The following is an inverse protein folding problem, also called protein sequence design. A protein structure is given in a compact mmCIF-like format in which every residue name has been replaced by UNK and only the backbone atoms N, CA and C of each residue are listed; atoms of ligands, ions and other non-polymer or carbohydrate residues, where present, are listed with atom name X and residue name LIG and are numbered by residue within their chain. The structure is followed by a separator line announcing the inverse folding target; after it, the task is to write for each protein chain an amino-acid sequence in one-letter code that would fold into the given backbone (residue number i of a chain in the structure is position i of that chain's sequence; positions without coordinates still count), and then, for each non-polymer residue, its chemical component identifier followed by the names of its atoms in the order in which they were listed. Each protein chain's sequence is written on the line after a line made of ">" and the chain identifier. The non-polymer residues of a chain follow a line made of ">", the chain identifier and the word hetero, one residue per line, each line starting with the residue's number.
data_IF_857556875621
#
_entry.id   IF_857556875621
#
_cell.length_a   1.000
_cell.length_b   1.000
_cell.length_c   1.000
_cell.angle_alpha   90.00
_cell.angle_beta   90.00
_cell.angle_gamma   90.00
#
_symmetry.space_group_name_H-M   'P 1'
#
loop_
_entity.id
_entity.type
_entity.pdbx_description
1 polymer ?
#
# COMPACT_ATOMS: atom_id res chain seq x y z
N UNK A 1 -23.58 -38.71 3.47
CA UNK A 1 -23.62 -37.09 4.32
C UNK A 1 -22.49 -36.55 3.84
N UNK A 2 -21.45 -36.96 2.91
CA UNK A 2 -20.40 -36.57 2.95
C UNK A 2 -19.24 -35.46 1.56
N UNK A 3 -20.41 -34.46 1.08
CA UNK A 3 -20.21 -33.95 0.10
C UNK A 3 -19.97 -32.37 0.73
N UNK A 4 -20.06 -32.29 2.03
CA UNK A 4 -19.93 -30.48 2.47
C UNK A 4 -18.54 -30.51 3.38
N UNK A 5 -17.80 -31.58 3.38
CA UNK A 5 -16.11 -30.91 3.60
C UNK A 5 -15.04 -30.99 2.57
N UNK A 6 -15.38 -30.53 1.34
CA UNK A 6 -14.80 -29.79 0.27
C UNK A 6 -14.57 -29.00 0.10
N UNK A 7 -15.71 -27.71 0.97
CA UNK A 7 -16.02 -26.54 0.76
C UNK A 7 -14.41 -25.44 1.67
N UNK A 8 -14.03 -26.50 2.52
CA UNK A 8 -13.22 -25.13 3.77
C UNK A 8 -11.78 -25.24 2.70
N UNK A 9 -10.95 -25.39 1.71
CA UNK A 9 -9.95 -25.58 1.18
C UNK A 9 -9.67 -24.56 0.28
N UNK A 10 -10.87 -23.55 -0.20
CA UNK A 10 -10.67 -22.56 -1.03
C UNK A 10 -11.11 -21.22 -0.73
N UNK A 11 -11.84 -21.03 0.21
CA UNK A 11 -12.13 -19.83 1.00
C UNK A 11 -11.48 -18.79 0.81
N UNK A 12 -10.19 -18.79 0.71
CA UNK A 12 -9.10 -17.62 0.37
C UNK A 12 -8.89 -17.25 -1.30
N UNK A 13 -9.25 -18.23 -1.93
CA UNK A 13 -9.34 -17.57 -3.56
C UNK A 13 -10.28 -16.28 -3.71
N UNK A 14 -11.47 -17.18 -3.61
CA UNK A 14 -12.43 -15.69 -3.98
C UNK A 14 -12.36 -14.50 -3.49
N UNK A 15 -12.02 -13.81 -2.10
CA UNK A 15 -11.80 -12.50 -1.74
C UNK A 15 -9.91 -12.20 -2.56
N UNK A 16 -9.32 -13.26 -2.50
CA UNK A 16 -7.81 -12.95 -3.21
C UNK A 16 -8.06 -12.69 -4.99
N UNK A 17 -9.23 -13.15 -5.68
CA UNK A 17 -9.40 -12.67 -6.62
C UNK A 17 -10.22 -11.24 -7.34
N UNK A 18 -11.11 -10.85 -6.12
CA UNK A 18 -11.46 -10.01 -6.55
C UNK A 18 -10.81 -8.50 -5.26
N UNK A 19 -9.91 -8.69 -4.37
CA UNK A 19 -8.72 -8.05 -4.17
C UNK A 19 -7.57 -7.30 -5.52
N UNK A 20 -7.30 -8.55 -6.52
CA UNK A 20 -6.83 -8.75 -7.75
C UNK A 20 -6.91 -7.78 -9.21
N UNK A 21 -8.97 -7.90 -8.78
CA UNK A 21 -9.33 -7.16 -9.39
C UNK A 21 -9.25 -5.69 -9.45
N UNK A 22 -9.78 -5.46 -7.86
CA UNK A 22 -10.13 -4.23 -7.28
C UNK A 22 -8.52 -3.62 -7.60
N UNK A 23 -7.72 -3.89 -7.42
CA UNK A 23 -6.29 -3.71 -7.49
C UNK A 23 -6.04 -3.11 -8.97
N UNK A 24 -6.29 -4.66 -10.01
CA UNK A 24 -5.56 -4.13 -11.57
C UNK A 24 -6.66 -2.60 -11.62
N UNK A 25 -7.95 -2.52 -11.41
CA UNK A 25 -8.33 -1.34 -12.00
C UNK A 25 -8.18 -0.16 -11.29
N UNK A 26 -8.07 0.16 -10.27
CA UNK A 26 -7.81 1.44 -9.46
C UNK A 26 -6.43 1.53 -9.73
N UNK A 27 -5.35 0.88 -10.44
CA UNK A 27 -3.80 0.67 -10.91
C UNK A 27 -4.29 1.14 -12.54
N UNK A 28 -4.83 1.07 -12.72
CA UNK A 28 -5.45 1.45 -14.39
C UNK A 28 -5.73 2.76 -14.82
N UNK A 29 -4.74 3.74 -15.21
CA UNK A 29 -5.01 5.18 -14.83
C UNK A 29 -3.96 5.71 -16.34
N UNK A 30 -4.51 5.52 -17.51
CA UNK A 30 -3.33 6.26 -18.18
C UNK A 30 -3.52 7.16 -18.38
N UNK A 31 -4.32 8.12 -17.77
CA UNK A 31 -3.97 9.72 -18.17
C UNK A 31 -2.44 10.17 -16.91
N UNK A 32 -2.22 9.41 -15.80
CA UNK A 32 -1.46 9.87 -14.95
C UNK A 32 -0.42 10.25 -15.49
N UNK A 33 0.05 9.46 -16.38
CA UNK A 33 1.65 10.10 -16.99
C UNK A 33 1.27 11.70 -18.02
N UNK A 34 0.65 11.90 -17.68
CA UNK A 34 0.09 12.88 -18.79
C UNK A 34 -0.76 14.06 -18.19
N UNK A 35 -0.96 13.93 -17.05
CA UNK A 35 -1.22 15.02 -15.62
C UNK A 35 -0.95 16.34 -15.74
N UNK A 36 0.79 16.60 -16.07
CA UNK A 36 1.34 17.92 -16.55
C UNK A 36 0.77 18.69 -17.48
N UNK A 37 0.98 17.71 -18.72
CA UNK A 37 0.58 18.51 -20.64
C UNK A 37 -0.95 18.60 -20.38
N UNK A 38 -1.56 18.23 -19.24
CA UNK A 38 -3.13 17.99 -19.59
C UNK A 38 -3.64 19.81 -18.61
N UNK A 39 -3.15 19.82 -17.42
CA UNK A 39 -3.09 21.09 -16.68
C UNK A 39 -2.48 22.17 -17.42
N UNK A 40 -1.12 22.50 -17.36
CA UNK A 40 -0.76 23.32 -18.51
C UNK A 40 -1.39 23.26 -20.04
N UNK A 41 -1.97 22.48 -20.82
CA UNK A 41 -2.37 22.86 -21.64
C UNK A 41 -3.65 23.24 -22.00
N UNK A 42 -3.85 23.37 -23.48
CA UNK A 42 -5.75 24.36 -23.44
C UNK A 42 -6.93 23.34 -22.34
N UNK A 43 -6.60 22.49 -22.49
CA UNK A 43 -8.27 22.12 -21.80
C UNK A 43 -8.06 22.63 -20.10
N UNK A 44 -7.24 22.75 -19.16
CA UNK A 44 -7.08 23.77 -18.07
C UNK A 44 -6.23 24.98 -17.99
N UNK A 45 -5.20 25.31 -18.66
CA UNK A 45 -4.55 26.88 -19.37
C UNK A 45 -3.68 27.15 -17.86
N UNK A 46 -3.85 26.46 -16.92
CA UNK A 46 -2.62 26.46 -16.03
C UNK A 46 -1.45 27.01 -16.02
N UNK A 47 -0.76 28.05 -15.12
CA UNK A 47 0.53 28.18 -15.47
C UNK A 47 1.24 27.38 -14.78
N UNK A 48 2.91 26.71 -15.29
CA UNK A 48 3.82 26.05 -14.59
C UNK A 48 3.56 26.57 -13.18
N UNK A 49 3.68 27.82 -12.51
CA UNK A 49 4.46 28.20 -11.27
C UNK A 49 2.82 27.58 -10.27
N UNK A 50 1.44 27.91 -11.26
CA UNK A 50 0.40 27.59 -9.99
C UNK A 50 0.63 26.28 -10.21
N UNK A 51 0.96 25.27 -11.02
CA UNK A 51 0.77 23.93 -10.62
C UNK A 51 1.79 23.40 -9.60
N UNK A 52 2.98 24.24 -9.67
CA UNK A 52 4.52 23.42 -8.85
C UNK A 52 4.12 24.11 -7.74
N UNK A 53 3.69 25.12 -7.73
CA UNK A 53 3.73 26.17 -6.15
C UNK A 53 2.55 25.96 -4.98
N UNK A 54 1.35 26.19 -6.08
CA UNK A 54 0.05 26.07 -5.31
C UNK A 54 -1.05 24.94 -5.58
N UNK A 55 -0.82 24.03 -6.60
CA UNK A 55 -1.56 22.79 -6.40
C UNK A 55 -0.77 21.62 -6.38
N UNK A 56 0.43 20.94 -6.63
CA UNK A 56 1.45 19.57 -6.29
C UNK A 56 1.07 19.55 -5.03
N UNK A 57 1.71 21.01 -4.31
CA UNK A 57 1.90 20.98 -2.44
C UNK A 57 0.81 20.27 -1.66
N UNK A 58 -0.37 20.58 -2.23
CA UNK A 58 -1.76 20.04 -1.84
C UNK A 58 -1.66 18.68 -1.58
N UNK A 59 -1.13 17.81 -2.61
CA UNK A 59 -0.91 16.28 -2.35
C UNK A 59 -0.50 16.06 -1.22
N UNK A 60 1.03 16.70 -1.08
CA UNK A 60 1.68 15.93 -0.20
C UNK A 60 1.67 16.49 1.08
N UNK A 61 1.25 17.85 1.67
CA UNK A 61 0.35 18.12 3.25
C UNK A 61 -1.13 17.39 3.41
N UNK A 62 -1.66 16.89 2.20
CA UNK A 62 -3.03 16.67 2.68
C UNK A 62 -2.40 14.70 2.68
N UNK A 63 -1.70 14.58 2.51
CA UNK A 63 -1.34 12.68 2.50
C UNK A 63 -0.65 12.69 3.54
N UNK A 64 0.27 13.54 4.06
CA UNK A 64 0.67 13.71 5.16
C UNK A 64 -0.13 13.87 6.60
N UNK A 65 -1.26 14.64 6.43
CA UNK A 65 -2.10 15.26 7.69
C UNK A 65 -2.87 14.12 7.28
N UNK A 66 -3.53 13.03 6.28
CA UNK A 66 -4.70 11.91 6.69
C UNK A 66 -3.56 11.03 6.44
N UNK A 67 -2.54 10.74 6.70
CA UNK A 67 -2.42 9.42 6.57
C UNK A 67 -2.47 8.58 8.31
N UNK A 68 -2.12 9.19 9.03
CA UNK A 68 -2.42 8.86 10.68
C UNK A 68 -3.53 8.73 10.58
N UNK A 69 -4.43 9.26 10.72
CA UNK A 69 -6.04 9.32 11.21
C UNK A 69 -6.53 8.46 10.58
N UNK A 70 -6.35 8.01 9.35
CA UNK A 70 -6.64 7.14 8.25
C UNK A 70 -6.24 5.44 8.71
N UNK A 71 -5.10 5.59 8.87
CA UNK A 71 -4.56 4.00 9.65
C UNK A 71 -5.40 4.14 10.93
N UNK A 72 -5.38 4.86 11.76
CA UNK A 72 -6.12 4.57 12.94
C UNK A 72 -7.79 4.06 12.38
N UNK A 73 -8.38 4.78 11.71
CA UNK A 73 -9.36 4.57 11.24
C UNK A 73 -9.74 3.21 10.43
N UNK A 74 -8.76 2.91 9.75
CA UNK A 74 -8.77 1.57 8.98
C UNK A 74 -8.68 0.42 9.60
N UNK A 75 -8.51 0.38 10.95
CA UNK A 75 -8.32 -1.11 11.91
C UNK A 75 -9.30 -1.24 12.85
N UNK A 76 -9.90 0.06 13.03
CA UNK A 76 -11.00 0.43 14.17
C UNK A 76 -12.21 0.12 13.00
N UNK A 77 -12.42 0.43 11.47
CA UNK A 77 -13.74 0.11 10.97
C UNK A 77 -13.85 -0.95 9.88
N UNK A 78 -12.64 -1.69 10.36
CA UNK A 78 -12.11 -3.47 9.64
C UNK A 78 -11.94 -3.10 8.00
N UNK A 79 -11.15 -1.94 7.87
CA UNK A 79 -10.44 -1.96 5.96
C UNK A 79 -11.19 -1.79 5.13
N UNK A 80 -12.66 -2.46 4.75
CA UNK A 80 -13.64 -2.15 4.17
C UNK A 80 -14.07 -1.16 3.69
N UNK A 81 -14.54 -0.36 4.72
CA UNK A 81 -15.27 0.98 4.43
C UNK A 81 -14.42 2.11 4.05
N UNK A 82 -12.77 1.59 4.52
CA UNK A 82 -11.65 2.89 3.97
C UNK A 82 -11.21 2.30 2.53
N UNK A 83 -11.64 1.47 2.15
CA UNK A 83 -11.60 0.67 0.52
C UNK A 83 -12.64 1.55 -0.14
N UNK A 84 -13.88 1.31 0.47
CA UNK A 84 -15.01 2.49 -0.40
C UNK A 84 -14.41 3.33 -0.41
N UNK A 85 -13.92 4.55 0.79
CA UNK A 85 -13.95 5.97 0.77
C UNK A 85 -12.34 5.98 -0.11
N UNK A 86 -11.28 5.25 -0.59
CA UNK A 86 -10.97 5.16 -1.36
C UNK A 86 -11.29 5.53 -3.32
N UNK A 87 -12.11 4.46 -2.96
CA UNK A 87 -12.97 4.40 -4.30
C UNK A 87 -13.36 5.53 -4.83
N UNK A 88 -14.22 6.10 -3.58
CA UNK A 88 -15.19 7.13 -4.02
C UNK A 88 -13.77 8.74 -4.21
N UNK A 89 -12.99 8.59 -3.43
CA UNK A 89 -12.22 9.84 -3.44
C UNK A 89 -11.31 9.75 -5.02
N UNK A 90 -11.18 8.79 -5.40
CA UNK A 90 -10.58 8.26 -6.97
C UNK A 90 -11.42 9.15 -7.62
N UNK A 91 -12.97 8.21 -7.67
CA UNK A 91 -13.86 9.24 -8.77
C UNK A 91 -14.37 10.66 -8.02
N UNK A 92 -14.22 11.51 -7.03
CA UNK A 92 -14.04 12.63 -6.73
C UNK A 92 -12.75 13.46 -7.50
N UNK A 93 -12.23 13.11 -7.74
CA UNK A 93 -11.00 13.47 -8.10
C UNK A 93 -10.58 13.06 -9.68
N UNK A 94 -11.23 12.36 -10.31
CA UNK A 94 -11.24 12.28 -12.11
C UNK A 94 -12.39 13.69 -12.59
N UNK A 95 -13.91 13.22 -11.81
CA UNK A 95 -15.20 14.42 -12.25
C UNK A 95 -14.37 15.90 -11.71
N UNK A 96 -13.78 15.90 -11.13
CA UNK A 96 -13.44 17.15 -10.49
C UNK A 96 -11.64 17.82 -11.90
N UNK A 97 -11.47 16.78 -11.93
CA UNK A 97 -10.34 17.38 -13.26
C UNK A 97 -10.95 17.09 -14.54
N UNK A 98 -11.96 16.32 -14.64
CA UNK A 98 -12.95 16.50 -16.16
C UNK A 98 -13.46 17.87 -16.16
N UNK A 99 -14.37 18.24 -14.84
CA UNK A 99 -14.77 19.25 -15.18
C UNK A 99 -15.32 20.31 -14.50
N UNK A 100 -14.02 20.62 -13.67
CA UNK A 100 -13.58 21.19 -12.87
C UNK A 100 -12.40 22.52 -13.53
N UNK A 101 -12.65 23.83 -13.25
CA UNK A 101 -11.43 24.92 -14.00
C UNK A 101 -11.09 25.75 -12.24
N UNK A 102 -10.17 26.16 -12.30
CA UNK A 102 -8.90 27.13 -11.88
C UNK A 102 -8.44 26.52 -11.04
N UNK A 103 -7.67 26.67 -10.03
CA UNK A 103 -6.48 26.96 -9.45
C UNK A 103 -7.24 25.73 -8.27
N UNK A 104 -8.30 26.58 -7.41
CA UNK A 104 -8.56 26.41 -6.31
C UNK A 104 -9.24 24.49 -6.69
N UNK A 105 -10.21 24.27 -7.77
CA UNK A 105 -10.86 23.32 -7.93
C UNK A 105 -9.53 21.88 -8.07
N UNK A 106 -8.34 22.78 -8.59
CA UNK A 106 -7.25 21.53 -8.70
C UNK A 106 -6.73 21.28 -7.30
N UNK A 107 -6.81 21.98 -6.58
CA UNK A 107 -6.16 21.74 -4.86
C UNK A 107 -7.50 20.84 -4.45
N UNK A 108 -8.34 21.04 -4.84
CA UNK A 108 -9.49 20.09 -4.20
C UNK A 108 -8.98 18.54 -4.87
N UNK A 109 -8.54 18.69 -6.12
CA UNK A 109 -8.58 17.49 -7.11
C UNK A 109 -7.07 16.74 -6.27
N UNK A 110 -6.04 17.80 -6.11
CA UNK A 110 -4.79 17.18 -4.94
C UNK A 110 -5.05 16.29 -3.58
N UNK A 111 -6.07 17.23 -2.93
CA UNK A 111 -6.64 16.88 -1.44
C UNK A 111 -7.31 15.22 -1.51
N UNK A 112 -8.33 15.50 -2.54
CA UNK A 112 -8.90 14.16 -2.88
C UNK A 112 -8.04 12.99 -3.72
N UNK A 113 -7.18 13.33 -4.42
CA UNK A 113 -5.71 12.16 -4.44
C UNK A 113 -5.31 11.96 -3.22
N UNK A 114 -4.38 12.91 -2.56
CA UNK A 114 -3.89 12.71 -1.49
C UNK A 114 -4.63 11.38 -0.08
N UNK A 115 -6.52 12.11 0.04
CA UNK A 115 -6.75 11.29 0.68
C UNK A 115 -6.86 9.38 0.42
N UNK A 116 -6.78 9.17 -1.44
CA UNK A 116 -7.12 8.20 -2.25
C UNK A 116 -5.96 7.49 -1.66
N UNK A 117 -4.80 8.05 -1.46
CA UNK A 117 -3.24 7.42 -1.39
C UNK A 117 -3.25 7.35 -0.16
N UNK A 118 -3.49 7.95 1.02
CA UNK A 118 -3.30 7.79 1.93
C UNK A 118 -4.50 6.23 2.78
N UNK A 119 -5.45 6.18 1.96
CA UNK A 119 -6.16 5.16 2.34
C UNK A 119 -5.62 3.69 1.22
N UNK A 120 -4.39 3.35 0.43
CA UNK A 120 -3.67 2.71 0.22
C UNK A 120 -3.72 1.75 1.16
N UNK A 121 -2.83 2.17 2.16
CA UNK A 121 -2.57 1.58 3.34
C UNK A 121 -3.92 0.35 3.77
N UNK A 122 -4.30 0.82 3.53
CA UNK A 122 -6.16 -0.60 3.72
C UNK A 122 -6.13 -1.44 2.81
N UNK A 123 -5.86 -1.26 1.16
CA UNK A 123 -5.83 -2.01 0.46
C UNK A 123 -4.47 -3.40 1.18
N UNK A 124 -3.44 -3.22 1.22
CA UNK A 124 -2.54 -3.96 1.58
C UNK A 124 -2.68 -4.57 3.20
N UNK A 125 -3.44 -4.02 4.00
CA UNK A 125 -3.83 -4.36 5.52
C UNK A 125 -4.93 -5.49 5.23
N UNK A 126 -6.06 -5.20 4.38
CA UNK A 126 -6.93 -6.08 4.20
C UNK A 126 -6.71 -7.19 4.00
N UNK A 127 -6.09 -7.54 2.79
CA UNK A 127 -5.17 -9.31 2.92
C UNK A 127 -5.11 -9.94 4.36
N UNK A 128 -4.17 -9.44 5.12
CA UNK A 128 -4.12 -10.10 6.57
C UNK A 128 -4.95 -10.09 7.51
N UNK A 129 -6.04 -9.40 7.13
CA UNK A 129 -7.50 -9.65 7.26
C UNK A 129 -8.71 -10.37 7.31
N UNK A 130 -8.46 -11.19 5.98
CA UNK A 130 -9.62 -11.88 5.14
C UNK A 130 -8.68 -13.29 5.14
N UNK A 131 -7.10 -13.65 4.81
CA UNK A 131 -6.48 -14.48 4.12
C UNK A 131 -5.95 -15.15 5.59
N UNK A 132 -5.51 -16.42 5.96
CA UNK A 132 -4.51 -16.74 6.99
C UNK A 132 -3.10 -17.10 6.49
N UNK A 133 -2.79 -16.89 7.59
CA UNK A 133 -0.99 -16.79 8.00
C UNK A 133 -0.54 -17.75 6.87
N UNK A 134 -1.26 -18.70 6.50
CA UNK A 134 -0.11 -19.81 5.39
C UNK A 134 0.39 -19.21 4.21
N UNK A 135 -0.65 -18.31 3.90
CA UNK A 135 -1.06 -17.81 2.31
C UNK A 135 -0.58 -15.98 1.98
N UNK A 136 0.14 -15.78 2.97
CA UNK A 136 -0.05 -14.28 2.91
C UNK A 136 1.00 -13.42 2.03
N UNK A 137 2.12 -14.46 2.00
CA UNK A 137 3.55 -13.76 1.27
C UNK A 137 2.74 -13.83 -0.47
N UNK A 138 1.74 -15.37 -0.60
CA UNK A 138 1.26 -15.96 -1.95
C UNK A 138 0.91 -14.58 -2.49
N UNK A 139 -0.31 -14.17 -1.40
CA UNK A 139 -1.24 -13.30 -1.82
C UNK A 139 -1.03 -11.59 -2.05
N UNK A 140 -0.10 -11.06 -1.29
CA UNK A 140 0.87 -9.92 -1.04
C UNK A 140 1.80 -9.79 -2.66
N UNK A 141 1.83 -11.11 -3.07
CA UNK A 141 2.48 -11.32 -4.23
C UNK A 141 1.94 -10.94 -5.28
N UNK A 142 0.71 -11.89 -5.14
CA UNK A 142 0.13 -11.74 -6.44
C UNK A 142 -0.82 -10.09 -6.67
N UNK A 143 -1.22 -9.79 -5.55
CA UNK A 143 -1.62 -8.27 -5.49
C UNK A 143 -0.66 -6.93 -5.74
N UNK A 144 0.59 -7.24 -5.21
CA UNK A 144 2.02 -6.49 -5.79
C UNK A 144 1.72 -6.71 -7.17
N UNK A 145 1.80 -7.73 -7.74
CA UNK A 145 2.09 -8.31 -9.22
C UNK A 145 0.91 -7.88 -9.95
N UNK A 146 -0.36 -7.64 -9.84
CA UNK A 146 -1.08 -7.48 -11.06
C UNK A 146 -1.51 -5.86 -10.99
N UNK A 147 -0.49 -5.13 -9.66
CA UNK A 147 -1.23 -3.83 -9.65
C UNK A 147 0.01 -3.30 -10.53
N UNK A 148 1.61 -3.62 -10.42
CA UNK A 148 2.47 -3.49 -11.43
C UNK A 148 2.22 -3.88 -12.79
N UNK A 149 1.65 -4.66 -13.17
CA UNK A 149 1.43 -5.11 -14.41
C UNK A 149 0.49 -3.77 -14.74
N UNK A 150 -1.10 -4.05 -14.06
CA UNK A 150 -2.05 -2.81 -14.40
C UNK A 150 -1.11 -1.23 -14.73
N UNK A 151 -0.32 -0.81 -13.68
CA UNK A 151 0.46 0.16 -14.28
C UNK A 151 0.73 0.39 -15.50
N UNK A 152 1.67 -0.74 -15.56
CA UNK A 152 2.35 -0.88 -17.30
C UNK A 152 1.35 -1.04 -18.61
N UNK A 153 0.48 -1.54 -18.11
CA UNK A 153 -0.34 -1.73 -19.16
C UNK A 153 -0.80 -0.24 -19.41
N UNK A 154 -1.68 0.40 -18.06
CA UNK A 154 -2.06 1.76 -18.20
C UNK A 154 -1.16 2.78 -19.14
N UNK A 155 -0.13 2.89 -18.71
CA UNK A 155 1.24 3.91 -19.41
C UNK A 155 1.40 3.28 -20.68
N UNK A 156 1.16 1.83 -21.38
CA UNK A 156 1.33 1.54 -22.59
C UNK A 156 0.21 2.16 -23.33
N UNK A 157 -1.03 2.04 -22.76
CA UNK A 157 -2.38 1.82 -23.38
C UNK A 157 -2.16 3.50 -23.55
N UNK A 158 -1.86 4.42 -21.99
CA UNK A 158 -2.04 6.22 -22.54
C UNK A 158 -0.99 6.56 -23.36
N UNK A 159 0.37 6.39 -23.49
CA UNK A 159 1.15 6.32 -24.37
C UNK A 159 0.40 6.32 -26.25
N UNK A 160 -0.40 4.84 -26.51
CA UNK A 160 -0.75 4.36 -27.41
C UNK A 160 -1.99 5.15 -28.19
N UNK A 161 -2.46 4.98 -26.89
CA UNK A 161 -3.95 6.18 -27.74
C UNK A 161 -3.17 7.73 -28.00
N UNK A 162 -2.33 8.10 -27.09
CA UNK A 162 -1.95 9.57 -27.43
C UNK A 162 -1.27 9.65 -28.74
N UNK A 163 -0.34 8.93 -29.09
CA UNK A 163 1.32 8.86 -29.76
C UNK A 163 0.16 8.25 -31.85
N UNK A 164 -0.81 7.42 -31.61
CA UNK A 164 -1.04 6.66 -32.44
C UNK A 164 -2.86 6.91 -32.81
N UNK A 165 -3.38 7.54 -31.83
CA UNK A 165 -4.97 7.35 -32.17
C UNK A 165 -5.25 9.03 -32.06
N UNK A 166 -3.91 9.55 -31.40
CA UNK A 166 -4.23 11.14 -31.29
C UNK A 166 -5.31 11.43 -30.36
N UNK A 167 -5.50 11.07 -29.57
CA UNK A 167 -6.79 10.81 -28.35
C UNK A 167 -6.61 12.34 -27.27
N UNK A 168 -7.39 13.41 -27.61
CA UNK A 168 -7.14 13.70 -26.15
C UNK A 168 -6.90 13.69 -24.72
N UNK A 169 -6.14 14.29 -23.86
CA UNK A 169 -5.96 14.33 -22.47
C UNK A 169 -7.48 14.47 -21.46
N UNK A 170 -8.43 14.38 -22.18
CA UNK A 170 -9.97 14.62 -21.80
C UNK A 170 -9.90 13.55 -21.84
N UNK A 171 -10.43 12.82 -22.95
CA UNK A 171 -10.95 11.12 -23.08
C UNK A 171 -9.99 10.05 -22.61
N UNK A 172 -8.63 10.56 -22.49
CA UNK A 172 -8.08 9.86 -21.44
C UNK A 172 -8.04 10.02 -20.17
N UNK A 173 -8.52 10.95 -19.27
CA UNK A 173 -9.09 11.29 -17.93
C UNK A 173 -10.05 10.21 -17.73
N UNK A 174 -11.39 10.59 -19.20
CA UNK A 174 -12.37 9.49 -18.72
C UNK A 174 -12.43 8.31 -18.72
N UNK A 175 -11.46 7.82 -19.39
CA UNK A 175 -11.08 6.25 -19.78
C UNK A 175 -10.25 6.14 -18.07
N UNK A 176 -9.71 6.84 -17.48
CA UNK A 176 -9.75 5.96 -16.09
C UNK A 176 -10.51 6.50 -14.99
N UNK A 177 -11.40 7.27 -14.86
CA UNK A 177 -12.74 7.87 -14.78
C UNK A 177 -13.72 6.29 -14.40
N UNK A 178 -13.50 5.02 -15.81
CA UNK A 178 -14.28 4.59 -15.69
C UNK A 178 -13.73 3.01 -15.14
N UNK A 179 -12.13 3.29 -15.62
CA UNK A 179 -11.90 2.70 -14.60
C UNK A 179 -11.63 2.37 -13.13
N UNK A 180 -11.41 3.51 -12.72
CA UNK A 180 -11.27 3.62 -10.89
C UNK A 180 -12.96 3.14 -10.44
N UNK A 181 -13.88 3.71 -11.39
CA UNK A 181 -15.45 3.12 -10.92
C UNK A 181 -15.82 1.99 -11.23
N UNK A 182 -15.26 1.13 -11.69
CA UNK A 182 -15.19 -0.23 -12.51
C UNK A 182 -14.55 -0.81 -10.55
N UNK A 183 -13.21 -0.01 -10.32
CA UNK A 183 -12.82 -0.49 -9.05
C UNK A 183 -13.80 -0.35 -7.66
N UNK A 184 -14.13 0.79 -7.41
CA UNK A 184 -15.26 0.79 -6.88
C UNK A 184 -16.44 0.50 -6.45
N UNK A 185 -16.69 -0.13 -8.06
CA UNK A 185 -17.96 -1.27 -8.04
C UNK A 185 -17.52 -2.59 -7.28
N UNK A 186 -16.18 -3.21 -7.57
CA UNK A 186 -15.26 -4.89 -7.11
C UNK A 186 -15.58 -4.41 -5.53
N UNK A 187 -14.94 -2.96 -5.36
CA UNK A 187 -15.25 -2.98 -3.54
C UNK A 187 -16.46 -3.21 -2.58
N UNK A 188 -17.25 -3.14 -3.06
CA UNK A 188 -18.84 -3.58 -2.71
C UNK A 188 -18.88 -5.50 -2.75
N UNK A 189 -18.17 -5.50 -3.52
CA UNK A 189 -18.05 -7.69 -3.88
C UNK A 189 -17.04 -8.00 -2.31
N UNK A 190 -15.85 -7.40 -1.88
CA UNK A 190 -15.15 -7.47 -1.23
C UNK A 190 -15.93 -8.09 0.30
N UNK A 191 -16.06 -9.19 0.82
CA UNK A 191 -16.01 -9.81 1.99
C UNK A 191 -15.60 -8.62 3.30
N UNK A 192 -16.76 -8.47 4.57
CA UNK A 192 -16.13 -7.51 5.45
C UNK A 192 -15.13 -8.54 6.66
N UNK A 193 -14.14 -7.79 6.47
CA UNK A 193 -13.15 -8.90 7.72
C UNK A 193 -14.02 -8.60 9.05
N UNK A 194 -14.00 -10.09 9.75
CA UNK A 194 -14.16 -10.07 11.46
C UNK A 194 -12.97 -9.88 12.22
N UNK A 195 -11.69 -9.91 11.80
CA UNK A 195 -10.81 -9.49 12.51
C UNK A 195 -10.03 -8.07 12.36
N UNK A 196 -9.09 -7.46 12.78
CA UNK A 196 -8.85 -6.10 13.09
C UNK A 196 -7.26 -6.43 13.96
N UNK A 197 -6.38 -5.86 13.62
CA UNK A 197 -5.44 -5.88 13.98
C UNK A 197 -4.88 -5.84 15.43
N UNK A 198 -5.62 -4.49 15.89
CA UNK A 198 -5.42 -3.82 17.40
C UNK A 198 -6.51 -3.41 18.14
N UNK A 199 -7.79 -3.28 17.31
CA UNK A 199 -8.79 -2.99 18.13
C UNK A 199 -9.73 -4.32 18.85
N UNK A 200 -9.65 -5.31 17.52
CA UNK A 200 -10.84 -6.56 17.39
C UNK A 200 -9.62 -7.71 17.69
N UNK A 201 -8.76 -7.70 18.64
CA UNK A 201 -7.70 -8.67 18.82
C UNK A 201 -8.22 -9.70 19.75
N UNK A 202 -9.00 -11.10 19.45
CA UNK A 202 -9.51 -11.96 20.67
C UNK A 202 -8.48 -11.91 21.45
N UNK A 203 -7.86 -11.65 22.78
CA UNK A 203 -6.93 -11.97 23.75
C UNK A 203 -6.75 -13.49 23.46
N UNK A 204 -6.12 -14.15 23.15
CA UNK A 204 -5.29 -15.23 22.67
C UNK A 204 -5.10 -15.77 24.66
N UNK A 205 -6.37 -16.18 25.46
CA UNK A 205 -5.95 -16.38 26.87
C UNK A 205 -4.46 -17.49 26.52
N UNK A 206 -3.26 -17.04 27.37
CA UNK A 206 -1.88 -17.89 27.39
C UNK A 206 -2.23 -19.30 28.21
N UNK A 207 -1.99 -20.31 26.85
CA UNK A 207 -3.05 -21.85 26.92
C UNK A 207 -1.51 -21.65 28.08
N UNK A 208 -2.07 -22.63 29.10
CA UNK A 208 -0.87 -23.19 30.29
C UNK A 208 0.30 -23.86 29.67
N UNK A 209 1.56 -23.57 29.77
CA UNK A 209 2.49 -24.87 29.66
C UNK A 209 2.29 -26.00 29.73
N UNK A 210 2.75 -26.48 28.05
CA UNK A 210 2.29 -28.37 27.74
C UNK A 210 3.19 -28.89 29.02
N UNK A 211 2.84 -30.35 29.35
CA UNK A 211 3.51 -31.17 30.64
C UNK A 211 5.10 -31.45 29.57
N UNK A 212 5.56 -31.19 30.09
CA UNK A 212 7.27 -31.90 30.05
C UNK A 212 7.07 -33.39 29.46
N UNK A 213 7.29 -33.87 28.30
CA UNK A 213 7.87 -35.24 28.03
C UNK A 213 9.19 -35.77 28.93
N UNK A 214 8.33 -35.92 29.87
CA UNK A 214 9.65 -36.96 30.75
C UNK A 214 9.67 -37.98 29.81
N UNK A 215 10.75 -38.61 29.46
CA UNK A 215 11.22 -39.67 28.97
C UNK A 215 11.52 -40.50 29.91
N UNK A 216 10.16 -41.80 29.57
CA UNK A 216 9.65 -43.33 30.68
C UNK A 216 10.73 -44.36 30.01
N UNK A 217 11.59 -44.78 30.55
CA UNK A 217 12.42 -46.30 30.02
C UNK A 217 11.07 -47.37 30.76
N UNK A 218 11.20 -48.24 30.15
CA UNK A 218 10.26 -49.81 30.53
C UNK A 218 10.60 -50.30 31.44
N UNK A 219 9.44 -51.00 31.89
CA UNK A 219 9.58 -52.05 33.08
C UNK A 219 8.05 -52.42 33.59
N UNK A 220 7.51 -53.97 33.33
CA UNK A 220 6.56 -54.36 33.27
C UNK A 220 5.75 -54.49 34.31
N UNK A 221 4.08 -55.13 34.91
CA UNK A 221 3.29 -55.85 35.30
C UNK A 221 3.05 -55.82 36.52
N UNK A 222 1.85 -55.58 36.82
CA UNK A 222 0.80 -56.09 37.40
C UNK A 222 -0.84 -54.93 38.58
N UNK A 223 -1.35 -56.05 38.53
CA UNK A 223 -2.90 -55.23 38.70
C UNK A 223 -3.64 -55.19 39.75
N UNK A 224 -4.06 -54.54 40.58
CA UNK A 224 -5.13 -54.55 41.39
C UNK A 224 -5.99 -53.23 41.80
N UNK A 225 -7.23 -53.41 41.69
CA UNK A 225 -8.46 -53.27 42.21
C UNK A 225 -8.81 -51.91 43.10
N UNK A 226 -10.32 -51.95 42.57
CA UNK A 226 -11.25 -50.74 43.13
C UNK A 226 -11.13 -49.70 44.31
N UNK A 227 -11.53 -48.58 44.87
CA UNK A 227 -12.58 -48.54 45.70
C UNK A 227 -13.02 -47.08 45.24
N UNK A 228 -14.54 -47.11 45.10
CA UNK A 228 -14.92 -45.72 45.73
C UNK A 228 -15.15 -45.20 46.89
N UNK A 229 -14.69 -43.65 46.75
CA UNK A 229 -15.46 -43.30 47.79
C UNK A 229 -16.32 -41.94 47.64
N UNK A 230 -17.53 -41.68 47.56
CA UNK A 230 -18.03 -40.28 47.91
C UNK A 230 -17.75 -39.44 48.52
N UNK A 231 -17.70 -38.79 49.03
CA UNK A 231 -17.80 -37.27 49.33
C UNK A 231 -18.05 -36.05 49.03
N UNK A 232 -19.41 -35.82 49.54
CA UNK A 232 -20.31 -34.36 49.43
C UNK A 232 -19.61 -33.34 49.89
N UNK A 233 -19.42 -32.02 49.63
CA UNK A 233 -19.01 -31.12 49.89
C UNK A 233 -19.74 -30.01 49.42
N UNK A 234 -20.56 -29.16 50.02
CA UNK A 234 -20.93 -27.87 49.19
C UNK A 234 -20.18 -26.93 49.68
N UNK A 235 -19.61 -26.22 48.47
CA UNK A 235 -18.97 -25.16 48.70
C UNK A 235 -19.44 -23.92 47.74
N UNK A 236 -19.76 -23.22 48.53
CA UNK A 236 -20.33 -21.48 48.04
C UNK A 236 -19.55 -20.99 47.75
N UNK A 237 -20.09 -20.68 45.82
CA UNK A 237 -19.15 -19.96 44.73
C UNK A 237 -19.75 -18.61 45.06
N UNK A 238 -18.96 -17.89 45.57
CA UNK A 238 -18.84 -16.52 45.10
C UNK A 238 -18.80 -15.85 44.04
N UNK A 239 -18.99 -14.70 43.19
CA UNK A 239 -18.71 -14.10 42.21
C UNK A 239 -17.79 -13.75 41.70
N UNK A 240 -17.27 -14.67 40.44
CA UNK A 240 -15.87 -14.54 40.07
C UNK A 240 -15.89 -13.38 39.44
N UNK A 241 -14.66 -12.88 39.49
CA UNK A 241 -14.34 -11.52 38.52
C UNK A 241 -14.15 -11.07 37.30
N UNK A 242 -15.25 -11.92 36.50
CA UNK A 242 -15.11 -12.20 34.84
C UNK A 242 -16.38 -11.69 34.18
N UNK A 243 -17.21 -10.93 35.16
CA UNK A 243 -18.08 -9.95 34.67
C UNK A 243 -17.88 -8.08 33.89
N UNK A 244 -17.08 -7.77 35.29
CA UNK A 244 -16.79 -6.53 35.30
C UNK A 244 -16.11 -5.74 34.18
N UNK A 245 -15.54 -6.85 32.96
CA UNK A 245 -14.75 -6.18 32.11
C UNK A 245 -15.45 -6.00 30.88
N UNK A 246 -16.51 -6.19 30.46
CA UNK A 246 -17.38 -5.92 29.35
C UNK A 246 -17.88 -4.19 29.69
N UNK A 247 -18.01 -3.45 30.69
CA UNK A 247 -18.50 -2.58 30.50
C UNK A 247 -17.90 -1.02 30.35
N UNK A 248 -16.71 -1.24 30.15
CA UNK A 248 -16.05 -0.38 29.87
C UNK A 248 -16.12 0.60 29.00
N UNK A 249 -16.10 2.12 29.24
CA UNK A 249 -16.42 3.24 27.87
C UNK A 249 -15.87 3.16 26.83
N UNK A 250 -16.57 2.60 25.50
CA UNK A 250 -15.51 3.04 24.64
C UNK A 250 -14.75 3.66 24.41
N UNK A 251 -14.81 5.04 24.99
CA UNK A 251 -13.69 6.02 25.13
C UNK A 251 -11.99 5.21 25.65
N UNK A 252 -12.68 4.57 26.97
CA UNK A 252 -11.26 4.14 27.78
C UNK A 252 -10.54 2.86 26.99
N UNK A 253 -11.36 2.27 25.69
CA UNK A 253 -10.81 1.19 25.48
C UNK A 253 -9.65 1.48 24.19
N UNK A 254 -10.14 3.15 23.48
CA UNK A 254 -9.38 3.82 22.57
C UNK A 254 -8.03 4.28 22.50
N UNK A 255 -8.07 4.66 24.16
CA UNK A 255 -7.19 5.16 24.66
C UNK A 255 -6.57 4.21 24.99
N UNK A 256 -6.89 3.02 25.52
CA UNK A 256 -5.93 2.13 26.00
C UNK A 256 -4.79 1.44 24.64
N UNK A 257 -5.87 1.10 23.80
CA UNK A 257 -4.86 0.44 22.54
C UNK A 257 -3.76 2.10 21.88
N UNK A 258 -3.91 3.12 22.23
CA UNK A 258 -2.96 4.15 21.73
C UNK A 258 -2.20 4.16 22.67
N UNK A 259 -2.58 3.80 24.08
CA UNK A 259 -1.22 3.85 25.14
C UNK A 259 -0.09 2.58 24.83
N UNK A 260 -0.81 1.32 24.53
CA UNK A 260 -0.61 0.37 23.69
C UNK A 260 0.68 0.14 22.79
N UNK A 261 0.13 1.03 21.66
CA UNK A 261 0.52 1.23 20.14
C UNK A 261 1.65 2.25 20.35
N UNK A 262 1.72 3.30 21.56
CA UNK A 262 2.57 4.37 21.87
C UNK A 262 3.62 3.51 22.56
N UNK A 263 3.36 2.29 23.17
CA UNK A 263 4.87 1.77 24.09
C UNK A 263 5.29 1.01 23.02
N UNK A 264 4.55 -0.12 22.25
CA UNK A 264 5.11 -0.77 21.21
C UNK A 264 5.96 0.03 20.16
N UNK A 265 5.32 1.28 19.85
CA UNK A 265 6.68 1.89 19.21
C UNK A 265 7.68 1.86 19.67
N UNK A 266 7.43 2.91 21.57
CA UNK A 266 8.78 3.35 21.59
C UNK A 266 9.61 2.01 21.73
N UNK A 267 9.26 0.71 21.71
CA UNK A 267 10.33 -0.47 22.28
C UNK A 267 10.45 -0.97 21.01
N UNK A 268 10.21 -0.91 20.10
CA UNK A 268 10.76 -1.04 18.83
C UNK A 268 12.11 -0.05 18.21
N UNK A 269 11.18 1.37 18.25
CA UNK A 269 12.67 1.89 18.41
C UNK A 269 13.83 2.56 19.25
N UNK A 270 13.92 1.51 20.40
CA UNK A 270 15.08 1.34 21.24
C UNK A 270 16.24 0.62 20.56
N UNK A 271 15.94 -0.04 19.23
CA UNK A 271 17.06 -0.14 18.72
C UNK A 271 17.45 0.18 17.70
N UNK A 272 18.84 0.96 17.66
CA UNK A 272 19.63 1.73 17.45
C UNK A 272 19.70 1.22 15.42
N UNK A 273 19.24 -0.02 15.18
CA UNK A 273 19.89 -0.35 13.76
C UNK A 273 17.91 0.00 13.28
N UNK A 274 17.49 -0.30 13.74
CA UNK A 274 15.92 0.15 13.60
C UNK A 274 15.56 1.28 13.04
N UNK A 275 16.03 2.17 14.03
CA UNK A 275 15.69 3.46 13.91
C UNK A 275 16.60 4.17 12.67
N UNK A 276 18.16 3.77 12.27
CA UNK A 276 18.14 4.07 11.41
C UNK A 276 18.06 3.79 9.91
N UNK A 277 17.75 2.54 9.67
CA UNK A 277 16.89 1.92 8.57
C UNK A 277 15.76 2.57 8.56
N UNK A 278 14.90 2.80 9.33
CA UNK A 278 13.51 3.73 9.25
C UNK A 278 13.60 4.99 9.13
N UNK A 279 14.71 5.54 8.98
CA UNK A 279 14.59 7.06 9.50
C UNK A 279 15.56 7.20 7.35
N UNK A 280 15.96 6.48 6.88
CA UNK A 280 16.83 6.40 6.07
C UNK A 280 15.74 5.68 4.83
N UNK A 281 14.70 4.37 5.27
CA UNK A 281 13.66 4.50 4.40
C UNK A 281 12.34 5.71 4.09
N UNK A 282 12.28 5.95 5.15
CA UNK A 282 11.34 7.39 5.45
C UNK A 282 12.02 8.90 4.59
N UNK A 283 13.25 9.21 4.77
CA UNK A 283 13.92 10.49 3.67
C UNK A 283 13.65 9.86 2.36
N UNK A 284 14.13 8.21 1.99
CA UNK A 284 14.41 8.06 0.54
C UNK A 284 12.99 7.94 0.18
N UNK A 285 12.05 7.12 0.38
CA UNK A 285 10.26 7.21 -0.27
C UNK A 285 10.03 8.78 -0.01
N UNK A 286 10.35 10.06 1.02
CA UNK A 286 9.91 11.22 0.58
C UNK A 286 10.05 12.17 -0.47
N UNK A 287 11.47 11.81 -0.62
CA UNK A 287 12.95 12.23 -1.82
C UNK A 287 12.34 11.30 -3.28
N UNK A 288 11.57 9.87 -3.21
CA UNK A 288 11.57 9.06 -4.16
C UNK A 288 9.57 10.21 -4.71
N UNK A 289 8.65 10.22 -3.84
CA UNK A 289 7.20 10.80 -3.98
C UNK A 289 7.35 12.43 -4.41
N UNK A 290 8.77 13.01 -4.17
CA UNK A 290 8.73 14.53 -4.34
C UNK A 290 9.01 14.67 -6.05
N UNK A 291 10.16 13.13 -6.58
CA UNK A 291 10.33 13.07 -7.64
C UNK A 291 9.58 12.66 -8.39
N UNK A 292 8.33 11.75 -7.91
CA UNK A 292 7.69 11.44 -8.95
C UNK A 292 5.83 12.48 -9.02
N UNK A 293 6.24 13.43 -8.05
CA UNK A 293 5.11 14.53 -8.17
C UNK A 293 5.93 15.33 -9.31
N UNK A 294 6.97 15.48 -9.22
CA UNK A 294 7.56 16.76 -10.09
C UNK A 294 8.15 16.42 -11.56
N UNK A 295 8.43 15.42 -11.99
CA UNK A 295 9.45 14.55 -12.91
C UNK A 295 8.34 15.76 -13.84
N UNK A 296 7.12 15.15 -14.15
CA UNK A 296 6.33 15.58 -15.65
C UNK A 296 6.66 17.20 -15.69
N UNK A 297 6.72 18.15 -14.61
CA UNK A 297 7.21 19.18 -14.84
C UNK A 297 8.26 20.06 -15.29
N UNK A 298 9.41 19.29 -14.90
CA UNK A 298 10.83 19.33 -15.18
C UNK A 298 11.09 18.25 -16.60
N UNK A 299 10.19 17.74 -17.39
CA UNK A 299 10.41 17.36 -18.62
C UNK A 299 9.04 18.20 -19.14
N UNK A 300 8.26 18.93 -18.97
CA UNK A 300 7.64 19.98 -19.94
C UNK A 300 8.52 21.15 -19.78
N UNK A 301 8.81 21.27 -18.76
CA UNK A 301 9.93 22.35 -18.98
C UNK A 301 11.13 22.38 -19.96
N UNK A 302 11.83 21.04 -19.86
CA UNK A 302 12.89 20.89 -20.75
C UNK A 302 12.63 20.56 -22.34
N UNK A 303 10.97 20.01 -22.69
CA UNK A 303 10.29 19.88 -24.20
C UNK A 303 8.61 19.67 -23.91
N UNK A 304 8.36 21.46 -23.53
CA UNK A 304 6.91 21.96 -24.28
C UNK A 304 6.31 20.96 -24.66
N UNK A 305 5.19 20.10 -23.98
CA UNK A 305 3.93 19.51 -24.55
C UNK A 305 3.25 20.08 -25.97
N UNK A 306 3.44 21.37 -26.04
CA UNK A 306 2.36 22.09 -27.01
C UNK A 306 3.48 22.06 -28.23
N UNK A 307 5.19 22.10 -28.48
CA UNK A 307 5.95 22.01 -29.52
C UNK A 307 6.71 20.73 -29.55
N UNK A 308 6.56 19.76 -28.63
CA UNK A 308 7.04 18.79 -29.13
C UNK A 308 6.09 17.46 -28.58
N UNK A 309 6.46 16.34 -28.98
CA UNK A 309 6.42 15.27 -28.76
C UNK A 309 6.52 14.45 -27.81
N UNK A 310 5.42 14.12 -26.84
CA UNK A 310 5.11 13.46 -25.71
C UNK A 310 5.15 12.33 -24.88
N UNK A 311 6.32 11.74 -24.56
CA UNK A 311 6.35 10.32 -24.46
C UNK A 311 7.06 9.58 -22.98
N UNK A 312 6.10 10.87 -22.36
CA UNK A 312 5.89 10.32 -20.82
C UNK A 312 5.34 9.13 -19.96
N UNK A 313 4.21 8.12 -21.01
CA UNK A 313 3.76 7.04 -20.94
C UNK A 313 4.66 6.06 -21.17
N UNK A 314 5.07 6.43 -22.70
CA UNK A 314 6.37 4.95 -22.72
C UNK A 314 7.61 5.27 -21.85
N UNK A 315 8.04 6.01 -21.08
CA UNK A 315 8.86 6.47 -20.29
C UNK A 315 8.66 5.62 -18.95
N UNK A 316 7.45 5.66 -18.65
CA UNK A 316 6.49 5.35 -17.18
C UNK A 316 6.35 4.04 -17.31
N UNK A 317 5.95 3.76 -18.38
CA UNK A 317 5.98 2.23 -18.62
C UNK A 317 7.53 0.96 -18.79
N UNK A 318 8.22 1.80 -19.29
CA UNK A 318 10.13 1.25 -19.45
C UNK A 318 9.89 1.20 -17.96
N UNK A 319 9.98 2.26 -16.90
CA UNK A 319 10.49 2.75 -15.67
C UNK A 319 10.05 1.18 -14.81
N UNK A 320 8.47 1.33 -14.57
CA UNK A 320 7.40 0.13 -14.09
C UNK A 320 8.18 -0.96 -14.19
N UNK A 321 8.29 -1.72 -15.63
CA UNK A 321 8.76 -2.67 -16.17
C UNK A 321 10.29 -3.22 -15.73
N UNK A 322 11.15 -2.28 -15.60
CA UNK A 322 12.54 -2.17 -15.28
C UNK A 322 12.14 -2.78 -13.57
N UNK A 323 11.69 -1.39 -13.25
CA UNK A 323 11.34 -1.89 -11.36
C UNK A 323 11.01 -3.11 -11.34
N UNK A 324 9.83 -3.63 -12.37
CA UNK A 324 9.56 -5.09 -11.41
C UNK A 324 10.84 -6.01 -12.00
N UNK A 325 11.35 -6.16 -13.16
CA UNK A 325 12.73 -6.72 -13.44
C UNK A 325 13.79 -7.04 -12.23
N UNK A 326 14.18 -5.63 -12.00
CA UNK A 326 15.04 -5.57 -10.70
C UNK A 326 14.54 -5.87 -9.54
N UNK A 327 13.31 -5.93 -8.72
CA UNK A 327 12.77 -6.60 -7.48
C UNK A 327 12.41 -8.36 -7.96
N UNK A 328 12.29 -8.13 -9.15
CA UNK A 328 12.66 -10.25 -9.53
C UNK A 328 13.77 -10.22 -9.32
N UNK A 329 15.12 -9.84 -9.54
CA UNK A 329 16.21 -10.35 -9.84
C UNK A 329 16.94 -10.56 -8.46
N UNK A 330 16.57 -9.36 -7.47
CA UNK A 330 17.07 -9.97 -6.28
C UNK A 330 16.73 -10.52 -5.13
N UNK A 331 15.05 -11.00 -5.70
CA UNK A 331 14.81 -12.51 -4.99
C UNK A 331 15.30 -13.61 -5.08
N UNK A 332 16.35 -13.63 -6.03
CA UNK A 332 17.00 -14.31 -6.69
C UNK A 332 18.40 -15.24 -6.43
N UNK A 333 19.35 -13.79 -6.32
CA UNK A 333 20.48 -13.13 -5.62
C UNK A 333 20.56 -13.41 -4.32
N UNK A 334 21.37 -15.24 -4.35
CA UNK A 334 22.14 -15.54 -3.18
C UNK A 334 22.92 -14.84 -2.37
N UNK A 335 22.86 -13.63 -2.36
CA UNK A 335 23.64 -12.51 -1.18
C UNK A 335 23.19 -12.33 -0.08
N UNK A 336 24.12 -12.14 1.20
CA UNK A 336 24.00 -12.37 2.20
C UNK A 336 23.46 -10.71 2.47
N UNK A 337 22.09 -10.43 2.70
CA UNK A 337 22.46 -8.81 2.46
C UNK A 337 22.16 -7.94 4.19
N UNK A 338 22.57 -9.24 5.59
CA UNK A 338 23.05 -8.24 6.18
C UNK A 338 24.69 -8.24 6.81
N UNK A 339 25.31 -8.16 5.63
CA UNK A 339 26.23 -7.99 5.29
C UNK A 339 26.58 -7.29 4.58
N UNK A 340 25.96 -6.94 3.33
CA UNK A 340 26.45 -6.18 2.31
C UNK A 340 25.17 -5.14 2.06
N UNK A 341 23.70 -5.09 2.60
CA UNK A 341 23.02 -4.21 2.73
C UNK A 341 23.28 -2.56 2.47
N UNK A 342 24.30 -2.40 3.41
CA UNK A 342 24.41 -1.17 4.23
C UNK A 342 25.55 -0.93 3.07
N UNK A 343 26.52 -1.45 2.52
CA UNK A 343 27.30 -0.94 1.44
C UNK A 343 26.11 -0.97 -0.10
N UNK A 344 25.21 -1.39 -0.16
CA UNK A 344 24.56 -1.59 -1.43
C UNK A 344 23.59 -0.08 -1.03
N UNK A 345 23.26 -0.15 0.28
CA UNK A 345 22.07 1.59 0.27
C UNK A 345 23.05 2.78 0.11
N UNK A 346 24.31 2.60 0.29
CA UNK A 346 25.12 3.96 -0.10
C UNK A 346 25.84 3.63 -1.42
N UNK A 347 25.88 2.52 -1.85
CA UNK A 347 25.98 3.13 -3.34
C UNK A 347 24.99 3.33 -4.49
N UNK A 348 24.12 2.76 -4.41
CA UNK A 348 22.77 3.07 -4.96
C UNK A 348 21.77 4.33 -4.72
N UNK A 349 22.32 4.90 -3.16
CA UNK A 349 21.32 6.26 -2.70
C UNK A 349 22.48 7.12 -3.32
N UNK A 350 24.02 6.93 -3.67
CA UNK A 350 24.69 7.70 -4.21
C UNK A 350 24.69 8.06 -6.18
N UNK A 351 23.82 6.45 -6.77
CA UNK A 351 23.64 6.78 -7.97
C UNK A 351 21.92 7.52 -8.01
N UNK A 352 21.21 7.60 -7.69
CA UNK A 352 19.93 7.98 -7.17
C UNK A 352 20.52 9.16 -6.87
N UNK A 353 21.39 9.81 -6.66
CA UNK A 353 21.57 11.50 -6.05
C UNK A 353 22.61 12.04 -7.69
N UNK A 354 23.51 10.98 -8.32
CA UNK A 354 23.70 10.87 -9.27
C UNK A 354 22.90 11.06 -10.98
N UNK A 355 21.31 10.65 -10.56
CA UNK A 355 20.95 10.23 -11.99
C UNK A 355 19.54 11.85 -11.07
N UNK A 356 19.92 12.45 -10.23
CA UNK A 356 19.01 13.86 -9.72
C UNK A 356 20.09 14.52 -10.45
N UNK A 357 20.80 15.00 -10.32
CA UNK A 357 22.06 15.87 -10.76
C UNK A 357 22.38 15.61 -11.99
N UNK A 358 22.19 14.76 -12.83
CA UNK A 358 22.31 14.54 -14.15
C UNK A 358 20.57 15.13 -14.95
N UNK A 359 20.07 14.97 -14.01
CA UNK A 359 18.45 15.21 -15.11
C UNK A 359 18.25 17.39 -14.40
N UNK A 360 18.95 17.67 -13.36
CA UNK A 360 18.97 19.01 -13.31
C UNK A 360 19.77 20.25 -14.44
N UNK A 361 21.07 19.87 -14.55
CA UNK A 361 21.99 20.07 -15.43
C UNK A 361 21.65 19.66 -16.84
N UNK A 362 21.37 18.65 -16.99
CA UNK A 362 20.97 18.15 -18.97
C UNK A 362 19.80 18.86 -19.23
N UNK A 363 19.78 19.72 -20.63
CA UNK A 363 19.26 20.16 -21.48
C UNK A 363 18.34 19.11 -22.43
N UNK A 364 18.89 18.08 -22.48
CA UNK A 364 18.81 16.82 -23.39
C UNK A 364 17.13 16.01 -22.84
N UNK A 365 16.58 16.30 -23.27
CA UNK A 365 15.16 15.49 -22.77
C UNK A 365 15.47 13.93 -22.59
N UNK A 366 16.03 13.60 -23.44
CA UNK A 366 16.43 12.18 -23.49
C UNK A 366 17.44 11.46 -22.34
N UNK A 367 17.98 12.21 -22.14
CA UNK A 367 19.41 12.24 -20.70
C UNK A 367 18.00 12.43 -19.57
N UNK A 368 16.98 13.65 -19.72
CA UNK A 368 16.40 13.50 -18.53
C UNK A 368 15.62 11.89 -18.12
N UNK A 369 15.12 11.60 -19.60
CA UNK A 369 14.19 10.21 -19.14
C UNK A 369 15.17 9.04 -18.83
N UNK A 370 16.17 8.85 -19.39
CA UNK A 370 17.39 7.68 -19.11
C UNK A 370 17.65 8.16 -17.48
N UNK A 371 18.13 9.29 -16.67
CA UNK A 371 18.31 9.60 -15.71
C UNK A 371 16.85 9.20 -14.58
N UNK A 372 15.32 9.40 -15.24
CA UNK A 372 14.74 8.65 -14.37
C UNK A 372 14.49 7.44 -14.61
N UNK A 373 14.86 6.53 -15.46
CA UNK A 373 14.85 5.19 -15.46
C UNK A 373 15.57 4.77 -14.68
N UNK A 374 16.78 5.02 -14.74
CA UNK A 374 18.00 4.73 -13.51
C UNK A 374 17.49 4.98 -11.79
N UNK A 375 17.00 5.94 -11.95
CA UNK A 375 16.50 6.26 -10.47
C UNK A 375 15.10 5.49 -9.85
N UNK A 376 14.68 5.20 -11.00
CA UNK A 376 13.15 4.35 -10.60
C UNK A 376 13.95 3.41 -10.14
N UNK A 377 14.70 2.52 -11.17
CA UNK A 377 14.94 0.93 -10.82
C UNK A 377 16.03 1.00 -9.41
N UNK A 378 16.59 2.16 -9.67
CA UNK A 378 17.93 2.29 -7.92
C UNK A 378 16.74 1.79 -7.15
N UNK A 379 16.00 2.83 -6.68
CA UNK A 379 15.15 3.18 -5.88
C UNK A 379 14.44 1.71 -5.65
N UNK A 380 13.71 1.11 -6.59
CA UNK A 380 13.08 0.02 -6.19
C UNK A 380 13.65 -1.49 -6.17
N UNK A 381 15.03 -1.56 -6.31
CA UNK A 381 15.90 -2.28 -5.73
C UNK A 381 15.99 -2.31 -4.47
N UNK A 382 16.67 -0.67 -4.42
CA UNK A 382 16.78 -0.27 -2.53
C UNK A 382 15.94 -0.84 -1.65
N UNK A 383 14.57 -0.20 -1.93
CA UNK A 383 13.32 -0.55 -1.21
C UNK A 383 12.85 -2.25 -1.20
N UNK A 384 13.38 -3.36 -1.76
CA UNK A 384 13.56 -4.45 -1.92
C UNK A 384 14.46 -5.28 -1.35
N UNK A 385 15.99 -4.89 -0.93
CA UNK A 385 16.69 -4.89 -0.14
C UNK A 385 16.56 -4.48 1.35
N UNK A 386 15.84 -3.47 1.17
CA UNK A 386 15.62 -2.77 2.92
C UNK A 386 14.28 -3.47 3.60
#
# INVERSE_FOLDING_TARGET
>A
MDCWKKGKSNTWIFPTLLLCLYGFFYMMKPSEPFLTPYLTGPDKNLTIDEVTNQIFPVWTYSYLALLFPVFLITDYVRYKPVLLLQGISFIVTWLLLLFAHGVLAMQMVEFFYGMATATEVAYYAYIYSVVSSDHYQRVTSYCRSITLVAATVAAVLGQLLVSLADVSYFHLNAITLASVSLAFLCSFFLPMPQKSMFFHRKDVSPTAPAPDKAVASAGPAGPSSCQEEKGSVSADRGPTPREEADNAKPQSHVLRVLVRLSKDLRDCYSSRKLLYWSLWWALATAGFNQVLNYIQVLWDFRAPSHSSAVYNGAVEAIATFLSSVTSFVVQYMKINWDLFGELALGIFSAIDAGSLFLMHFTTNIWACYAGYLIFKACYMLLITIA
#
